data_IF_294555722495
#
_entry.id   IF_294555722495
#
_cell.length_a   1.000
_cell.length_b   1.000
_cell.length_c   1.000
_cell.angle_alpha   90.00
_cell.angle_beta   90.00
_cell.angle_gamma   90.00
#
_symmetry.space_group_name_H-M   'P 1'
#
loop_
_entity.id
_entity.type
_entity.pdbx_description
1 polymer ?
#
# COMPACT_ATOMS: atom_id res chain seq x y z
N UNK A 1 16.23 1.95 -16.64
CA UNK A 1 14.60 1.40 -16.51
C UNK A 1 14.21 2.01 -15.25
N UNK A 2 12.86 3.42 -16.54
CA UNK A 2 12.38 4.27 -15.77
C UNK A 2 10.96 4.07 -15.85
N UNK A 3 10.85 4.32 -14.14
CA UNK A 3 9.52 4.12 -13.13
C UNK A 3 8.78 4.53 -13.88
N UNK A 4 7.09 3.82 -14.08
CA UNK A 4 6.06 4.18 -15.31
C UNK A 4 5.37 5.63 -14.34
N UNK A 5 5.36 6.52 -14.70
CA UNK A 5 4.41 7.82 -14.22
C UNK A 5 3.85 7.59 -13.44
N UNK A 6 2.65 6.31 -13.55
CA UNK A 6 1.23 6.02 -13.00
C UNK A 6 1.92 5.59 -11.70
N UNK A 7 2.74 4.87 -11.22
CA UNK A 7 3.24 4.96 -10.11
C UNK A 7 3.83 5.45 -9.49
N UNK A 8 4.66 7.02 -9.23
CA UNK A 8 4.94 8.26 -9.03
C UNK A 8 3.59 9.03 -8.87
N UNK A 9 2.55 9.11 -9.56
CA UNK A 9 1.65 9.86 -8.95
C UNK A 9 0.50 8.58 -7.83
N UNK A 10 0.80 7.67 -8.15
CA UNK A 10 -0.06 7.20 -7.06
C UNK A 10 0.44 6.49 -5.58
N UNK A 11 1.97 7.08 -5.82
CA UNK A 11 2.90 7.55 -4.23
C UNK A 11 1.82 8.66 -3.88
N UNK A 12 2.37 9.50 -4.42
CA UNK A 12 1.54 11.34 -4.23
C UNK A 12 0.28 10.91 -3.30
N UNK A 13 -0.37 10.14 -4.46
CA UNK A 13 -2.37 10.27 -4.20
C UNK A 13 -2.38 9.12 -2.72
N UNK A 14 -1.08 8.40 -2.70
CA UNK A 14 -1.39 7.53 -1.72
C UNK A 14 -1.24 8.08 -0.03
N UNK A 15 -0.19 9.61 -0.40
CA UNK A 15 0.53 9.83 1.06
C UNK A 15 -0.67 10.97 1.50
N UNK A 16 -1.10 11.97 0.17
CA UNK A 16 -2.14 12.88 0.32
C UNK A 16 -3.86 12.10 1.27
N UNK A 17 -4.20 10.74 0.64
CA UNK A 17 -5.28 10.60 1.18
C UNK A 17 -5.01 9.79 2.31
N UNK A 18 -3.82 9.32 2.99
CA UNK A 18 -3.67 8.86 4.03
C UNK A 18 -2.98 9.92 4.97
N UNK A 19 -3.03 10.90 4.70
CA UNK A 19 -3.06 12.41 5.75
C UNK A 19 -3.74 12.74 5.93
N UNK A 20 -4.95 13.08 4.60
CA UNK A 20 -6.40 13.37 4.75
C UNK A 20 -7.15 12.36 5.78
N UNK A 21 -6.96 11.12 6.04
CA UNK A 21 -7.88 9.92 6.36
C UNK A 21 -7.15 9.58 7.42
N UNK A 22 -6.32 10.35 8.43
CA UNK A 22 -5.95 10.50 9.87
C UNK A 22 -4.88 9.19 9.83
N UNK A 23 -4.04 8.99 8.92
CA UNK A 23 -2.85 7.83 8.78
C UNK A 23 -1.28 8.66 9.16
N UNK A 24 -1.02 8.21 10.14
CA UNK A 24 0.43 8.54 11.09
C UNK A 24 1.54 8.14 9.87
N UNK A 25 2.28 8.94 9.67
CA UNK A 25 4.07 8.53 9.45
C UNK A 25 4.68 8.99 11.03
N UNK A 26 5.30 7.96 10.77
CA UNK A 26 6.08 7.23 11.85
C UNK A 26 7.60 6.82 11.50
N UNK A 27 8.28 6.68 12.66
CA UNK A 27 9.75 5.54 12.67
C UNK A 27 8.97 4.37 12.01
N UNK A 28 7.78 3.75 12.17
CA UNK A 28 7.37 2.63 12.01
C UNK A 28 6.53 2.15 10.84
N UNK A 29 6.48 3.31 10.09
CA UNK A 29 5.66 3.21 8.61
C UNK A 29 6.78 3.80 7.76
N UNK A 30 6.53 3.12 6.55
CA UNK A 30 7.22 3.43 5.65
C UNK A 30 6.59 3.53 3.84
N UNK A 31 6.95 4.01 3.01
CA UNK A 31 6.82 3.89 1.37
C UNK A 31 7.38 3.62 0.69
N UNK A 32 7.41 2.70 -0.04
CA UNK A 32 8.29 2.85 -1.27
C UNK A 32 7.55 2.34 -2.53
N UNK A 33 8.99 2.81 -3.45
CA UNK A 33 7.93 1.80 -4.68
C UNK A 33 9.10 1.50 -5.45
N UNK A 34 8.24 0.43 -6.08
CA UNK A 34 8.95 -1.17 -6.82
C UNK A 34 8.21 -0.85 -8.04
N UNK A 35 8.90 -2.02 -8.77
CA UNK A 35 8.60 -1.84 -10.56
C UNK A 35 6.74 -2.00 -10.74
N UNK A 36 6.54 -2.71 -10.25
CA UNK A 36 5.46 -2.69 -10.54
C UNK A 36 3.75 -2.02 -9.31
N UNK A 37 4.74 -2.21 -8.22
CA UNK A 37 3.61 -1.37 -7.22
C UNK A 37 4.46 -0.35 -6.53
N UNK A 38 3.45 -0.14 -5.23
CA UNK A 38 4.11 0.69 -4.16
C UNK A 38 4.17 -0.56 -2.79
N UNK A 39 4.85 0.32 -2.11
CA UNK A 39 4.86 -0.83 -0.95
C UNK A 39 4.73 -0.32 0.57
N UNK A 40 3.56 0.08 1.09
CA UNK A 40 3.54 0.50 2.78
C UNK A 40 3.49 -0.38 3.87
N UNK A 41 4.50 -0.44 4.38
CA UNK A 41 5.08 -1.46 5.54
C UNK A 41 4.53 -0.33 7.02
N UNK A 42 3.77 -1.30 8.18
CA UNK A 42 3.59 -0.95 9.40
C UNK A 42 4.15 -2.15 10.33
N UNK A 43 5.19 -1.69 10.92
CA UNK A 43 5.56 -2.65 11.63
C UNK A 43 5.18 -2.67 13.67
N UNK A 44 4.52 -1.74 13.44
CA UNK A 44 3.85 -1.89 15.06
C UNK A 44 2.51 -2.78 14.68
N UNK A 45 2.03 -2.99 13.46
CA UNK A 45 1.30 -3.87 13.20
C UNK A 45 1.15 -5.36 12.28
N UNK A 46 2.93 -5.27 11.99
CA UNK A 46 3.64 -6.48 11.14
C UNK A 46 2.90 -7.06 9.92
N UNK A 47 2.01 -5.52 9.40
CA UNK A 47 1.80 -5.65 8.21
C UNK A 47 2.10 -4.70 6.94
N UNK A 48 2.38 -5.43 5.57
CA UNK A 48 2.60 -4.63 4.34
C UNK A 48 1.77 -4.70 3.65
N UNK A 49 1.66 -3.54 2.89
CA UNK A 49 0.28 -3.62 1.97
C UNK A 49 1.33 -2.92 0.40
N UNK A 50 1.25 -4.12 -0.85
CA UNK A 50 1.43 -3.75 -1.90
C UNK A 50 0.29 -3.49 -3.00
N UNK A 51 0.43 -2.12 -3.35
CA UNK A 51 -0.64 -1.47 -4.02
C UNK A 51 -0.53 -1.42 -5.67
N UNK A 52 -1.26 -2.20 -6.77
CA UNK A 52 -0.80 -2.52 -7.78
C UNK A 52 -1.53 -1.63 -8.99
N UNK A 53 -1.43 -0.61 -9.27
CA UNK A 53 -2.05 0.30 -10.43
C UNK A 53 -2.23 -0.78 -11.39
N UNK A 54 -3.29 -0.69 -11.89
CA UNK A 54 -3.58 -1.33 -13.29
C UNK A 54 -3.66 -0.50 -14.19
N UNK A 55 -3.87 -0.68 -15.60
CA UNK A 55 -3.95 -0.37 -16.98
C UNK A 55 -5.72 0.12 -16.66
N UNK A 56 -6.76 -0.39 -16.73
CA UNK A 56 -7.85 -0.29 -16.21
C UNK A 56 -7.94 1.21 -15.36
N UNK A 57 -7.00 1.41 -14.73
CA UNK A 57 -7.65 2.39 -13.82
C UNK A 57 -7.71 2.13 -12.28
N UNK A 58 -7.78 0.98 -11.84
CA UNK A 58 -8.35 -0.14 -10.53
C UNK A 58 -6.67 0.19 -9.91
N UNK A 59 -6.72 -0.47 -8.99
CA UNK A 59 -5.45 -0.72 -7.99
C UNK A 59 -5.87 -2.44 -7.32
N UNK A 60 -4.93 -2.96 -7.55
CA UNK A 60 -4.93 -4.24 -6.76
C UNK A 60 -4.09 -4.47 -5.18
N UNK A 61 -4.99 -4.41 -4.51
CA UNK A 61 -4.66 -4.10 -2.58
C UNK A 61 -3.81 -5.60 -2.30
N UNK A 62 -2.68 -5.74 -2.45
CA UNK A 62 -2.61 -7.11 -1.44
C UNK A 62 -1.95 -6.91 -0.18
N UNK A 63 -2.71 -7.63 0.66
CA UNK A 63 -2.01 -7.41 2.34
C UNK A 63 -1.06 -8.72 2.65
N UNK A 64 -0.06 -8.35 3.24
CA UNK A 64 0.84 -9.46 3.89
C UNK A 64 1.01 -9.18 5.40
N UNK A 65 1.14 -10.38 6.09
CA UNK A 65 1.80 -9.85 7.22
C UNK A 65 3.56 -10.55 7.13
N UNK A 66 4.14 -8.96 7.84
CA UNK A 66 5.56 -9.21 8.05
C UNK A 66 6.07 -10.53 8.76
N UNK A 67 6.70 -11.06 8.05
CA UNK A 67 6.28 -12.77 8.40
C UNK A 67 7.84 -12.82 9.60
N UNK A 68 6.52 -13.44 11.03
CA UNK A 68 7.71 -13.97 11.96
C UNK A 68 7.96 -15.26 12.18
N UNK A 69 8.91 -15.54 12.86
CA UNK A 69 9.32 -17.02 12.93
C UNK A 69 8.45 -17.96 13.33
N UNK A 70 7.86 -19.11 12.91
CA UNK A 70 6.82 -19.32 13.85
C UNK A 70 5.71 -19.51 13.37
N UNK A 71 5.15 -18.00 12.64
CA UNK A 71 4.11 -17.79 11.94
C UNK A 71 3.53 -17.52 10.58
N UNK A 72 2.43 -18.45 9.95
CA UNK A 72 2.37 -18.55 8.93
C UNK A 72 1.92 -17.40 8.05
N UNK A 73 2.19 -16.56 7.02
CA UNK A 73 1.73 -15.89 6.31
C UNK A 73 0.44 -15.51 5.90
N UNK A 74 -0.12 -14.58 6.26
CA UNK A 74 -1.93 -14.18 6.11
C UNK A 74 -1.89 -13.30 4.54
N UNK A 75 -2.69 -13.74 3.61
CA UNK A 75 -2.11 -13.04 2.28
C UNK A 75 -3.83 -12.76 2.01
N UNK A 76 -4.14 -11.50 1.75
CA UNK A 76 -5.07 -10.87 1.56
C UNK A 76 -5.49 -10.26 0.08
N UNK A 77 -6.18 -10.25 -0.95
CA UNK A 77 -5.76 -9.84 -1.94
C UNK A 77 -7.21 -9.31 -2.29
N UNK A 78 -7.44 -7.48 -2.47
CA UNK A 78 -8.78 -6.91 -2.97
C UNK A 78 -8.00 -6.00 -4.59
N UNK A 79 -9.34 -5.56 -4.76
CA UNK A 79 -9.42 -5.00 -6.03
C UNK A 79 -10.05 -3.66 -5.98
N UNK A 80 -10.12 -2.31 -5.65
CA UNK A 80 -10.48 -1.02 -5.40
C UNK A 80 -10.81 -0.30 -6.73
N UNK A 81 -11.61 0.69 -6.89
CA UNK A 81 -11.84 1.62 -8.10
C UNK A 81 -10.52 2.76 -8.26
N UNK A 82 -10.90 3.22 -6.60
CA UNK A 82 -10.07 4.80 -5.89
C UNK A 82 -8.55 4.31 -5.44
N UNK A 83 -7.82 5.33 -5.15
CA UNK A 83 -6.71 4.84 -4.14
C UNK A 83 -7.54 5.52 -2.98
N UNK A 84 -8.02 6.12 -2.78
CA UNK A 84 -9.22 6.67 -1.43
C UNK A 84 -9.72 5.63 -0.87
N UNK A 85 -10.39 4.46 -1.94
CA UNK A 85 -10.95 3.35 -0.77
C UNK A 85 -9.58 2.23 -0.17
N UNK A 86 -8.38 2.70 -1.43
CA UNK A 86 -7.42 1.84 -0.91
C UNK A 86 -6.65 2.27 0.83
N UNK A 87 -6.43 3.16 0.78
CA UNK A 87 -6.41 4.61 1.60
C UNK A 87 -7.18 3.94 3.27
N UNK A 88 -8.74 4.42 2.62
CA UNK A 88 -9.84 4.07 3.64
C UNK A 88 -9.83 2.41 4.03
N UNK A 89 -9.23 1.41 3.57
CA UNK A 89 -9.24 0.18 3.84
C UNK A 89 -7.85 -0.26 4.87
N UNK A 90 -6.70 0.68 4.79
CA UNK A 90 -5.33 0.25 5.71
C UNK A 90 -5.77 1.63 7.12
N UNK A 91 -6.53 2.66 6.79
CA UNK A 91 -6.58 2.62 7.90
C UNK A 91 -7.80 3.03 8.62
N UNK A 92 -8.49 2.15 8.20
CA UNK A 92 -10.17 1.67 9.09
C UNK A 92 -9.95 0.57 10.20
#
# INVERSE_FOLDING_TARGET
>A
MCIPPKLTSTVYDFIREFNSQGGEWNQNTTISMHNDYIRYKNYVDNEQYKIYPQADGTFVLLLDTIKNAGHPSKIITKTYNTIEEVVQYIVA
#
